data_IF_206001091268
#
_entry.id   IF_206001091268
#
_cell.length_a   1.000
_cell.length_b   1.000
_cell.length_c   1.000
_cell.angle_alpha   90.00
_cell.angle_beta   90.00
_cell.angle_gamma   90.00
#
_symmetry.space_group_name_H-M   'P 1'
#
loop_
_entity.id
_entity.type
_entity.pdbx_description
1 polymer ?
#
# COMPACT_ATOMS: atom_id res chain seq x y z
N UNK A 1 -23.74 -2.86 -77.14
CA UNK A 1 -22.89 -1.58 -75.80
C UNK A 1 -22.73 -2.04 -74.52
N UNK A 2 -22.12 -3.15 -74.40
CA UNK A 2 -21.95 -4.37 -72.95
C UNK A 2 -20.99 -2.98 -71.77
N UNK A 3 -21.50 -2.63 -70.80
CA UNK A 3 -20.98 -1.85 -69.99
C UNK A 3 -20.41 -2.79 -68.66
N UNK A 4 -19.14 -2.99 -68.68
CA UNK A 4 -18.32 -3.63 -67.39
C UNK A 4 -18.21 -3.04 -66.23
N UNK A 5 -18.75 -3.23 -65.25
CA UNK A 5 -18.49 -3.06 -64.08
C UNK A 5 -17.58 -3.61 -63.28
N UNK A 6 -16.38 -3.24 -63.01
CA UNK A 6 -15.16 -3.47 -62.76
C UNK A 6 -15.58 -3.68 -60.87
N UNK A 7 -15.71 -4.12 -60.22
CA UNK A 7 -15.52 -4.57 -58.74
C UNK A 7 -14.66 -4.42 -57.97
N UNK A 8 -14.08 -3.12 -57.67
CA UNK A 8 -12.89 -3.04 -56.76
C UNK A 8 -12.92 -3.19 -55.50
N UNK A 9 -12.83 -4.55 -55.42
CA UNK A 9 -12.84 -5.15 -53.52
C UNK A 9 -11.63 -4.49 -53.39
N UNK A 10 -12.14 -3.41 -53.02
CA UNK A 10 -11.14 -3.00 -51.68
C UNK A 10 -11.08 -3.93 -50.01
N UNK A 11 -9.78 -4.59 -49.97
CA UNK A 11 -9.25 -5.12 -48.80
C UNK A 11 -9.21 -3.81 -47.61
N UNK A 12 -10.62 -3.53 -47.09
CA UNK A 12 -10.17 -2.76 -45.84
C UNK A 12 -9.61 -3.25 -44.75
N UNK A 13 -8.21 -3.47 -44.76
CA UNK A 13 -7.40 -3.41 -43.57
C UNK A 13 -7.99 -2.97 -42.39
N UNK A 14 -9.00 -3.60 -41.99
CA UNK A 14 -9.27 -2.77 -40.46
C UNK A 14 -8.17 -2.94 -39.06
N UNK A 15 -7.74 -2.22 -39.30
CA UNK A 15 -6.51 -2.24 -38.07
C UNK A 15 -7.21 -2.55 -36.65
N UNK A 16 -7.35 -3.74 -35.98
CA UNK A 16 -7.50 -3.80 -34.91
C UNK A 16 -6.73 -3.50 -33.95
N UNK A 17 -7.75 -2.17 -33.18
CA UNK A 17 -6.99 -1.45 -32.41
C UNK A 17 -6.58 -2.42 -31.36
N UNK A 18 -5.36 -2.75 -30.87
CA UNK A 18 -4.79 -3.32 -29.94
C UNK A 18 -5.72 -3.32 -28.79
N UNK A 19 -6.17 -3.72 -27.97
CA UNK A 19 -6.88 -3.50 -26.52
C UNK A 19 -6.10 -2.99 -25.71
N UNK A 20 -4.83 -3.88 -25.64
CA UNK A 20 -3.80 -3.26 -24.74
C UNK A 20 -2.05 -3.46 -25.36
N UNK A 21 -1.21 -2.82 -24.20
CA UNK A 21 -0.12 -2.34 -25.12
C UNK A 21 0.51 -3.65 -25.05
N UNK A 22 0.92 -4.59 -23.85
CA UNK A 22 1.51 -6.37 -23.76
C UNK A 22 0.71 -7.28 -23.29
N UNK A 23 0.73 -7.72 -22.95
CA UNK A 23 0.45 -9.23 -22.19
C UNK A 23 1.41 -9.95 -22.06
N UNK A 24 1.22 -10.34 -20.57
CA UNK A 24 2.36 -11.25 -19.62
C UNK A 24 1.90 -13.05 -20.32
N UNK A 25 2.49 -13.28 -20.90
CA UNK A 25 2.29 -14.90 -21.46
C UNK A 25 2.05 -15.67 -19.96
N UNK A 26 3.64 -15.31 -18.92
CA UNK A 26 2.90 -15.87 -17.63
C UNK A 26 3.70 -15.24 -16.18
N UNK A 27 2.98 -15.15 -15.43
CA UNK A 27 3.96 -14.65 -14.17
C UNK A 27 3.49 -15.44 -12.98
N UNK A 28 4.95 -16.07 -12.47
CA UNK A 28 5.37 -16.93 -11.55
C UNK A 28 5.71 -15.87 -10.22
N UNK A 29 5.14 -16.56 -8.90
CA UNK A 29 5.92 -16.06 -7.74
C UNK A 29 5.80 -17.50 -6.62
N UNK A 30 7.22 -17.16 -5.87
CA UNK A 30 7.41 -18.15 -5.37
C UNK A 30 7.63 -17.79 -4.09
N UNK A 31 7.20 -18.48 -3.18
CA UNK A 31 7.47 -18.00 -1.60
C UNK A 31 8.35 -19.22 -0.98
N UNK A 32 9.60 -19.40 -0.66
CA UNK A 32 10.06 -20.72 0.51
C UNK A 32 10.20 -20.12 1.36
N UNK A 33 10.20 -20.70 2.22
CA UNK A 33 10.54 -20.80 3.99
C UNK A 33 11.47 -22.03 4.29
N UNK A 34 13.04 -21.61 4.69
CA UNK A 34 13.69 -22.41 4.66
C UNK A 34 13.80 -22.46 6.06
N UNK A 35 14.02 -24.23 6.46
CA UNK A 35 14.22 -24.62 8.00
C UNK A 35 15.27 -23.48 8.99
N UNK A 36 15.86 -22.66 8.88
CA UNK A 36 16.65 -21.74 9.32
C UNK A 36 15.84 -20.41 9.21
N UNK A 37 14.55 -20.66 8.80
CA UNK A 37 13.54 -18.99 8.67
C UNK A 37 14.30 -17.89 8.00
N UNK A 38 14.74 -18.07 6.64
CA UNK A 38 14.96 -17.49 5.63
C UNK A 38 14.32 -17.76 4.46
N UNK A 39 13.46 -16.50 3.95
CA UNK A 39 12.86 -16.44 2.57
C UNK A 39 13.28 -16.08 1.43
N UNK A 40 13.23 -17.20 0.76
CA UNK A 40 13.51 -17.04 -0.36
C UNK A 40 12.21 -16.52 -1.65
N UNK A 41 12.20 -15.76 -2.13
CA UNK A 41 11.05 -14.92 -2.92
C UNK A 41 11.74 -14.85 -4.33
N UNK A 42 11.35 -16.12 -5.22
CA UNK A 42 11.34 -16.09 -6.43
C UNK A 42 10.48 -15.59 -7.58
N UNK A 43 10.71 -14.73 -8.28
CA UNK A 43 9.51 -13.97 -9.52
C UNK A 43 10.41 -14.45 -10.86
N UNK A 44 9.34 -15.03 -11.41
CA UNK A 44 9.29 -14.88 -13.13
C UNK A 44 8.40 -14.46 -13.45
N UNK A 45 8.78 -13.81 -15.28
CA UNK A 45 7.62 -13.92 -15.51
C UNK A 45 8.21 -13.72 -17.51
N UNK A 46 7.35 -13.97 -18.06
CA UNK A 46 7.19 -13.41 -20.01
C UNK A 46 5.99 -12.24 -20.14
N UNK A 47 6.50 -11.38 -20.57
CA UNK A 47 5.48 -10.22 -21.21
C UNK A 47 6.13 -10.08 -22.69
N UNK A 48 4.79 -10.01 -23.14
CA UNK A 48 4.87 -9.84 -25.01
C UNK A 48 4.69 -8.24 -24.87
N UNK A 49 5.44 -7.55 -25.87
CA UNK A 49 5.06 -5.96 -26.36
C UNK A 49 4.42 -6.25 -27.28
N UNK A 50 3.00 -5.63 -27.43
CA UNK A 50 2.61 -4.78 -28.21
C UNK A 50 2.60 -3.94 -29.16
N UNK A 51 2.55 -3.04 -28.73
CA UNK A 51 3.11 -1.36 -28.98
C UNK A 51 4.34 -0.31 -28.35
N UNK A 52 4.58 0.58 -29.31
CA UNK A 52 5.57 0.99 -28.76
C UNK A 52 5.85 1.88 -27.37
N UNK A 53 4.17 2.01 -27.13
CA UNK A 53 3.88 2.56 -25.69
C UNK A 53 4.26 1.61 -24.36
N UNK A 54 4.19 0.17 -25.00
CA UNK A 54 4.46 -0.69 -23.78
C UNK A 54 6.22 -0.61 -23.53
N UNK A 55 6.77 -0.30 -24.24
CA UNK A 55 8.07 -0.41 -23.86
C UNK A 55 8.96 1.46 -23.50
N UNK A 56 8.61 2.26 -24.10
CA UNK A 56 8.62 3.70 -24.31
C UNK A 56 8.45 4.39 -22.40
N UNK A 57 7.29 3.68 -22.16
CA UNK A 57 6.30 4.30 -20.95
C UNK A 57 6.46 3.31 -19.70
N UNK A 58 5.59 2.10 -20.02
CA UNK A 58 5.57 1.26 -19.30
C UNK A 58 6.66 -0.02 -18.83
N UNK A 59 7.23 -0.87 -19.66
CA UNK A 59 7.71 -2.34 -19.11
C UNK A 59 9.24 -2.09 -19.99
N UNK A 60 9.51 -0.52 -20.53
CA UNK A 60 11.25 -0.60 -20.86
C UNK A 60 12.22 -0.79 -19.49
N UNK A 61 11.66 -1.00 -18.19
CA UNK A 61 12.35 -0.86 -16.91
C UNK A 61 11.83 -1.68 -16.01
N UNK A 62 12.65 -2.67 -15.64
CA UNK A 62 12.02 -3.44 -13.96
C UNK A 62 12.55 -2.54 -13.06
N UNK A 63 11.91 -2.40 -11.85
CA UNK A 63 12.36 -1.88 -10.37
C UNK A 63 12.10 -2.95 -9.47
N UNK A 64 13.05 -3.19 -8.37
CA UNK A 64 13.21 -3.83 -7.03
C UNK A 64 13.71 -3.33 -5.80
N UNK A 65 13.17 -2.93 -5.36
CA UNK A 65 13.33 -2.26 -4.02
C UNK A 65 13.58 -3.63 -3.33
N UNK A 66 14.87 -3.43 -2.23
CA UNK A 66 15.56 -4.25 -1.19
C UNK A 66 16.19 -2.95 -0.44
N UNK A 67 16.51 -4.19 0.73
CA UNK A 67 17.43 -3.44 1.80
C UNK A 67 18.65 -4.61 2.36
N UNK A 68 19.22 -4.25 2.10
CA UNK A 68 20.52 -5.23 2.03
C UNK A 68 21.06 -4.98 3.50
N UNK A 69 20.71 -4.64 4.48
CA UNK A 69 20.66 -5.16 5.67
C UNK A 69 20.27 -6.30 5.80
N UNK A 70 19.44 -7.01 5.34
CA UNK A 70 18.52 -8.12 5.60
C UNK A 70 18.68 -9.12 4.24
N UNK A 71 18.43 -8.28 2.83
CA UNK A 71 18.17 -8.77 1.90
C UNK A 71 19.18 -8.80 0.89
N UNK A 72 19.21 -9.85 0.18
CA UNK A 72 20.03 -10.31 -1.24
C UNK A 72 19.34 -10.42 -2.70
N UNK A 73 19.65 -9.56 -2.95
CA UNK A 73 18.85 -9.63 -4.85
C UNK A 73 19.85 -10.49 -5.55
N UNK A 74 19.15 -11.42 -6.40
CA UNK A 74 20.17 -11.98 -7.55
C UNK A 74 19.31 -12.07 -8.51
N UNK A 75 19.19 -11.33 -9.86
CA UNK A 75 19.06 -11.13 -10.86
C UNK A 75 19.10 -12.39 -11.73
N UNK A 76 18.42 -13.57 -12.32
CA UNK A 76 18.62 -14.84 -12.75
C UNK A 76 18.87 -14.57 -13.95
N UNK A 77 17.69 -13.66 -14.71
CA UNK A 77 17.05 -13.46 -16.24
C UNK A 77 17.16 -12.23 -16.17
N UNK A 78 17.68 -11.29 -17.50
CA UNK A 78 16.85 -10.46 -18.40
C UNK A 78 17.58 -10.42 -19.52
N UNK A 79 16.47 -11.01 -20.17
CA UNK A 79 16.44 -11.27 -22.05
C UNK A 79 15.04 -10.58 -22.64
N UNK A 80 15.52 -10.33 -24.33
CA UNK A 80 14.86 -9.95 -24.94
C UNK A 80 14.64 -10.84 -25.63
N UNK A 81 13.58 -11.59 -26.11
CA UNK A 81 13.34 -12.47 -27.48
C UNK A 81 12.88 -11.34 -28.43
N UNK A 82 13.68 -10.78 -29.66
CA UNK A 82 12.97 -9.86 -30.31
C UNK A 82 12.17 -10.73 -31.92
N UNK A 83 11.35 -9.41 -32.39
CA UNK A 83 10.44 -10.58 -33.10
C UNK A 83 10.49 -11.26 -34.17
N UNK A 84 12.15 -11.07 -34.53
CA UNK A 84 12.91 -12.75 -35.52
C UNK A 84 13.33 -13.55 -34.67
N UNK A 85 12.79 -13.83 -33.40
CA UNK A 85 13.45 -14.67 -32.29
C UNK A 85 14.60 -14.74 -32.18
N UNK A 86 15.51 -13.39 -32.35
CA UNK A 86 16.69 -13.10 -31.83
C UNK A 86 17.12 -13.02 -30.26
N UNK A 87 17.56 -13.98 -29.37
CA UNK A 87 17.95 -13.26 -28.31
C UNK A 87 19.03 -12.51 -27.80
N UNK A 88 18.41 -11.45 -26.65
CA UNK A 88 19.41 -10.01 -26.28
C UNK A 88 19.73 -10.10 -25.04
N UNK A 89 20.42 -10.49 -24.23
CA UNK A 89 20.80 -10.81 -22.85
C UNK A 89 20.80 -8.88 -22.29
N UNK A 90 20.62 -8.63 -21.61
CA UNK A 90 20.42 -7.03 -20.92
C UNK A 90 21.83 -7.68 -20.51
N UNK A 91 22.78 -6.44 -20.82
CA UNK A 91 24.23 -5.62 -20.86
C UNK A 91 24.60 -5.51 -19.23
N UNK A 92 25.48 -5.47 -18.71
CA UNK A 92 25.95 -5.28 -17.65
C UNK A 92 25.72 -4.04 -17.21
N UNK A 93 25.71 -2.98 -18.04
CA UNK A 93 25.31 -1.55 -17.66
C UNK A 93 23.92 -1.26 -17.42
N UNK A 94 23.31 -2.26 -17.96
CA UNK A 94 21.95 -2.33 -17.96
C UNK A 94 21.09 -2.32 -16.59
N UNK A 95 22.20 -3.18 -15.22
CA UNK A 95 21.66 -3.08 -14.24
C UNK A 95 22.21 -1.88 -13.20
N UNK A 96 21.14 -0.58 -12.70
CA UNK A 96 21.52 0.14 -11.59
C UNK A 96 21.27 0.24 -10.23
N UNK A 97 21.86 -0.24 -9.98
CA UNK A 97 21.06 -0.12 -8.01
C UNK A 97 21.40 1.82 -7.58
N UNK A 98 20.41 2.16 -7.22
CA UNK A 98 20.45 3.48 -6.82
C UNK A 98 19.53 3.26 -4.91
N UNK A 99 19.29 4.64 -5.10
CA UNK A 99 18.46 5.18 -3.79
C UNK A 99 17.32 5.09 -4.41
N UNK A 100 15.99 4.52 -3.70
CA UNK A 100 14.49 4.57 -4.07
C UNK A 100 14.27 5.89 -3.37
N UNK A 101 13.52 6.40 -4.58
CA UNK A 101 12.85 7.93 -4.48
C UNK A 101 12.27 7.85 -3.04
N UNK A 102 11.51 7.42 -2.76
CA UNK A 102 10.72 7.60 -1.68
C UNK A 102 11.66 7.68 -0.41
N UNK A 103 12.93 6.90 -0.37
CA UNK A 103 14.08 7.26 0.82
C UNK A 103 15.00 8.59 0.74
N UNK A 104 14.98 9.71 -0.37
CA UNK A 104 16.19 10.02 -0.79
C UNK A 104 15.31 11.02 0.28
N UNK A 105 14.07 11.55 1.23
CA UNK A 105 14.45 12.88 2.32
C UNK A 105 14.64 12.21 3.34
N UNK A 106 15.72 10.95 3.84
CA UNK A 106 15.96 10.93 5.36
C UNK A 106 17.28 9.96 4.97
N UNK A 107 18.63 10.73 5.67
CA UNK A 107 19.72 9.59 6.28
C UNK A 107 19.75 9.01 6.39
N UNK A 108 18.66 8.72 7.49
CA UNK A 108 18.11 7.04 7.48
C UNK A 108 17.85 5.87 7.41
N UNK A 109 17.42 6.34 5.64
CA UNK A 109 16.92 5.00 5.10
C UNK A 109 18.27 5.05 3.81
N UNK A 110 19.16 5.67 3.59
CA UNK A 110 20.27 5.86 2.48
C UNK A 110 20.74 4.16 2.60
N UNK A 111 20.61 3.34 3.39
CA UNK A 111 21.13 2.00 2.89
C UNK A 111 20.10 0.98 2.40
N UNK A 112 18.81 1.81 2.22
CA UNK A 112 17.71 1.28 1.03
C UNK A 112 18.59 1.08 -0.38
N UNK A 113 17.96 0.39 -1.25
CA UNK A 113 18.42 -0.20 -2.65
C UNK A 113 17.38 -0.69 -3.76
N UNK A 114 17.15 0.58 -4.97
CA UNK A 114 16.64 -0.34 -5.93
C UNK A 114 17.38 -0.68 -6.88
N UNK A 115 17.21 -1.67 -7.15
CA UNK A 115 17.56 -2.39 -8.58
C UNK A 115 16.85 -2.06 -9.81
N UNK A 116 17.88 -0.94 -11.02
CA UNK A 116 16.37 -0.52 -12.09
C UNK A 116 17.16 -1.33 -13.01
N UNK A 117 16.55 -2.47 -13.58
CA UNK A 117 16.89 -2.94 -15.08
C UNK A 117 16.24 -2.42 -15.73
N UNK A 118 17.59 -2.24 -17.22
CA UNK A 118 16.66 -1.82 -18.59
C UNK A 118 17.18 -2.49 -19.68
N UNK A 119 15.60 -2.77 -19.60
CA UNK A 119 15.44 -3.95 -20.88
C UNK A 119 16.19 -3.48 -21.93
N UNK A 120 16.75 -4.70 -22.70
CA UNK A 120 17.53 -3.89 -24.21
C UNK A 120 17.25 -5.03 -25.77
N UNK A 121 16.84 -4.49 -26.91
CA UNK A 121 16.60 -4.93 -27.70
C UNK A 121 14.81 -4.77 -27.97
N UNK A 122 14.54 -3.95 -27.41
CA UNK A 122 12.83 -3.71 -27.16
C UNK A 122 12.01 -3.16 -28.84
N UNK A 123 11.12 -3.99 -28.95
CA UNK A 123 10.69 -3.48 -30.11
C UNK A 123 9.43 -3.96 -29.85
N UNK A 124 7.77 -3.82 -31.29
CA UNK A 124 6.96 -4.41 -31.05
C UNK A 124 6.91 -6.23 -31.42
N UNK A 125 5.93 -6.94 -30.58
CA UNK A 125 6.24 -8.05 -31.32
C UNK A 125 7.23 -8.80 -30.04
N UNK A 126 8.21 -8.38 -29.41
CA UNK A 126 8.74 -8.66 -28.25
C UNK A 126 8.62 -9.24 -27.37
N UNK A 127 9.66 -10.16 -26.97
CA UNK A 127 8.88 -10.67 -25.66
C UNK A 127 9.93 -10.65 -24.64
N UNK A 128 9.99 -9.88 -23.03
CA UNK A 128 10.85 -9.66 -22.49
C UNK A 128 10.92 -10.87 -21.39
N UNK A 129 11.70 -11.73 -21.11
CA UNK A 129 11.94 -12.73 -19.98
C UNK A 129 12.57 -12.02 -18.86
N UNK A 130 11.99 -11.75 -17.77
CA UNK A 130 12.22 -11.74 -16.46
C UNK A 130 12.50 -12.03 -15.01
N UNK A 131 13.76 -12.76 -14.53
CA UNK A 131 13.66 -13.82 -13.63
C UNK A 131 14.62 -13.29 -12.25
N UNK A 132 14.75 -13.30 -11.30
CA UNK A 132 14.92 -13.07 -10.26
C UNK A 132 14.79 -13.71 -8.86
N UNK A 133 16.14 -13.45 -7.65
CA UNK A 133 15.05 -14.10 -6.36
C UNK A 133 15.41 -12.97 -5.64
N UNK A 134 14.96 -12.67 -4.42
CA UNK A 134 14.90 -12.07 -3.21
C UNK A 134 14.90 -12.70 -1.71
N UNK A 135 16.62 -13.06 -1.53
CA UNK A 135 16.78 -13.64 -0.37
C UNK A 135 16.71 -13.01 0.88
N UNK A 136 15.61 -12.96 1.37
CA UNK A 136 15.72 -12.25 3.17
C UNK A 136 16.39 -13.15 4.50
N UNK A 137 17.10 -12.79 5.32
CA UNK A 137 17.70 -13.55 6.71
C UNK A 137 16.31 -13.37 7.45
N UNK A 138 16.43 -14.42 8.13
CA UNK A 138 15.23 -14.47 9.30
C UNK A 138 15.14 -13.31 10.55
N UNK A 139 16.65 -13.07 10.81
CA UNK A 139 16.96 -11.47 11.09
C UNK A 139 16.44 -10.20 11.01
N UNK A 140 15.74 -10.48 10.02
CA UNK A 140 14.81 -9.05 9.49
C UNK A 140 13.37 -9.95 9.31
N UNK A 141 12.92 -10.54 9.03
CA UNK A 141 11.60 -10.99 8.72
C UNK A 141 11.43 -12.90 9.69
N UNK A 142 10.99 -13.02 11.07
CA UNK A 142 11.17 -14.05 11.86
C UNK A 142 9.62 -15.00 10.69
N UNK A 143 8.78 -13.99 10.33
CA UNK A 143 7.49 -15.21 9.29
C UNK A 143 7.76 -14.80 8.51
N UNK A 144 7.56 -16.16 7.34
CA UNK A 144 6.93 -15.89 5.97
C UNK A 144 5.58 -14.95 6.19
N UNK A 145 5.66 -14.08 5.35
CA UNK A 145 4.17 -13.12 5.30
C UNK A 145 4.20 -12.57 3.65
N UNK A 146 3.19 -12.69 2.92
CA UNK A 146 3.02 -12.71 1.42
C UNK A 146 1.53 -11.89 1.46
N UNK A 147 0.94 -10.94 0.29
CA UNK A 147 0.08 -10.65 0.16
C UNK A 147 0.11 -10.33 -1.53
N UNK A 148 -1.00 -10.41 -1.96
CA UNK A 148 -1.21 -10.58 -3.59
C UNK A 148 -2.62 -9.95 -4.15
N UNK A 149 -2.37 -8.87 -4.31
CA UNK A 149 -3.73 -8.75 -5.09
C UNK A 149 -3.36 -8.81 -6.95
N UNK A 150 -4.52 -9.57 -7.43
CA UNK A 150 -4.35 -10.40 -8.66
C UNK A 150 -5.11 -8.54 -9.41
N UNK A 151 -4.39 -7.81 -9.62
CA UNK A 151 -4.70 -6.69 -10.47
C UNK A 151 -3.65 -6.02 -10.69
N UNK A 152 -3.37 -6.01 -12.67
CA UNK A 152 -2.74 -6.00 -13.34
C UNK A 152 -3.37 -5.07 -14.87
N UNK A 153 -2.18 -3.66 -15.07
CA UNK A 153 -2.78 -2.96 -16.02
C UNK A 153 -2.86 -3.91 -17.53
N UNK A 154 -2.18 -5.32 -17.63
CA UNK A 154 -2.18 -5.44 -19.16
C UNK A 154 -2.64 -7.21 -18.89
N UNK A 155 -3.86 -7.93 -19.39
CA UNK A 155 -3.11 -9.20 -19.17
C UNK A 155 -2.52 -10.27 -18.87
N UNK A 156 -2.45 -11.36 -18.09
CA UNK A 156 -1.51 -12.14 -17.78
C UNK A 156 -2.43 -13.78 -18.19
N UNK A 157 -1.71 -14.48 -19.10
CA UNK A 157 -2.64 -15.47 -19.98
C UNK A 157 -2.11 -16.67 -18.63
N UNK A 158 -1.69 -16.54 -18.02
CA UNK A 158 -0.90 -17.39 -16.65
C UNK A 158 -0.35 -17.07 -15.50
N UNK A 159 -0.99 -17.14 -14.44
CA UNK A 159 -0.32 -16.60 -13.21
C UNK A 159 -0.65 -17.76 -11.99
N UNK A 160 0.28 -17.85 -11.54
CA UNK A 160 0.84 -18.65 -10.11
C UNK A 160 1.25 -18.39 -9.19
N UNK A 161 1.17 -18.16 -8.08
CA UNK A 161 1.44 -18.09 -6.52
C UNK A 161 2.22 -20.10 -5.71
N UNK A 162 2.76 -19.44 -5.60
CA UNK A 162 3.42 -20.96 -4.76
C UNK A 162 4.45 -20.82 -3.24
N UNK A 163 3.60 -21.23 -2.61
CA UNK A 163 4.34 -21.10 -0.97
C UNK A 163 4.86 -22.70 -0.53
N UNK A 164 6.13 -22.36 -0.26
CA UNK A 164 6.57 -23.69 0.28
C UNK A 164 7.42 -23.60 2.17
N UNK A 165 6.81 -24.10 2.67
CA UNK A 165 6.86 -24.23 4.06
C UNK A 165 7.65 -25.45 4.42
N UNK A 166 8.22 -25.48 5.95
CA UNK A 166 8.99 -26.71 5.84
C UNK A 166 7.76 -28.00 6.54
N UNK A 167 8.17 -28.80 6.25
CA UNK A 167 6.70 -30.21 6.95
C UNK A 167 6.50 -29.94 8.63
N UNK A 168 5.48 -29.56 8.90
CA UNK A 168 4.94 -29.29 9.94
C UNK A 168 4.93 -27.82 9.85
N UNK A 169 5.28 -26.86 9.53
CA UNK A 169 5.01 -25.58 9.51
C UNK A 169 3.41 -25.82 9.56
N UNK A 170 3.04 -24.56 9.90
CA UNK A 170 1.31 -24.21 9.72
C UNK A 170 1.67 -23.15 8.64
N UNK A 171 1.40 -22.77 7.79
CA UNK A 171 0.82 -22.00 6.53
C UNK A 171 -0.65 -21.69 6.73
N UNK A 172 -0.91 -20.04 7.60
CA UNK A 172 -2.12 -19.77 7.16
C UNK A 172 -2.57 -18.76 5.98
N UNK A 173 -3.43 -19.15 5.45
CA UNK A 173 -4.37 -18.01 4.28
C UNK A 173 -5.24 -17.84 4.15
N UNK A 174 -5.53 -16.44 3.66
CA UNK A 174 -7.36 -16.34 3.33
C UNK A 174 -7.35 -15.65 1.54
N UNK A 175 -7.80 -16.28 0.93
CA UNK A 175 -8.21 -15.94 -0.63
C UNK A 175 -9.64 -15.03 -0.70
N UNK A 176 -9.50 -14.18 -0.84
CA UNK A 176 -10.64 -12.98 -0.94
C UNK A 176 -11.45 -12.80 -2.61
N UNK A 177 -12.60 -12.29 -3.00
CA UNK A 177 -13.20 -12.43 -3.74
C UNK A 177 -12.87 -13.10 -4.87
N UNK A 178 -12.27 -14.09 -5.01
CA UNK A 178 -12.39 -15.25 -5.61
C UNK A 178 -12.15 -16.93 -4.77
N UNK A 179 -13.20 -18.02 -5.37
CA UNK A 179 -12.83 -19.05 -4.91
C UNK A 179 -12.48 -20.13 -5.09
N UNK A 180 -11.04 -19.72 -4.61
CA UNK A 180 -10.00 -20.65 -5.42
C UNK A 180 -9.28 -21.47 -4.27
N UNK A 181 -8.82 -22.29 -3.98
CA UNK A 181 -8.24 -23.46 -2.89
C UNK A 181 -6.95 -23.81 -3.85
N UNK A 182 -5.74 -23.72 -2.85
CA UNK A 182 -4.47 -24.08 -3.41
C UNK A 182 -4.30 -25.79 -3.32
N UNK A 183 -3.82 -25.95 -4.70
CA UNK A 183 -3.49 -27.42 -4.85
C UNK A 183 -2.10 -27.86 -3.25
N UNK A 184 -2.66 -28.53 -2.75
CA UNK A 184 -1.20 -28.93 -1.77
C UNK A 184 -0.63 -30.21 -1.78
N UNK A 185 0.68 -30.52 -1.94
CA UNK A 185 1.48 -31.02 -2.12
C UNK A 185 2.73 -32.01 -1.09
N UNK A 186 3.16 -32.54 -0.99
CA UNK A 186 4.51 -32.66 -0.39
C UNK A 186 5.43 -33.95 -1.10
N UNK A 187 6.58 -32.46 -1.07
CA UNK A 187 7.96 -32.93 -1.84
C UNK A 187 9.31 -32.20 -1.03
N UNK A 188 10.40 -33.16 -1.01
CA UNK A 188 11.23 -32.86 -0.14
C UNK A 188 11.50 -32.41 1.12
N UNK A 189 10.26 -32.38 1.77
CA UNK A 189 10.16 -32.57 3.30
C UNK A 189 9.76 -30.96 3.29
N UNK A 190 9.18 -30.31 2.53
CA UNK A 190 8.48 -29.16 2.33
C UNK A 190 6.82 -29.60 1.75
N UNK A 191 5.62 -29.13 2.76
CA UNK A 191 4.54 -28.98 2.03
C UNK A 191 4.32 -27.40 1.06
N UNK A 192 4.11 -27.82 -0.22
CA UNK A 192 3.87 -26.70 -1.26
C UNK A 192 2.65 -26.69 -1.77
N UNK A 193 2.04 -25.39 -1.50
CA UNK A 193 0.46 -24.45 -1.65
C UNK A 193 0.75 -24.18 -2.85
N UNK A 194 -0.11 -24.21 -3.96
CA UNK A 194 -0.01 -23.89 -5.26
C UNK A 194 -1.42 -23.23 -5.40
N UNK A 195 -1.69 -21.98 -6.01
CA UNK A 195 -2.73 -21.34 -6.68
C UNK A 195 -2.35 -21.06 -7.74
N UNK A 196 -3.00 -21.39 -8.95
CA UNK A 196 -3.08 -20.91 -10.20
C UNK A 196 -4.49 -21.06 -10.66
N UNK A 197 -4.44 -19.52 -11.03
CA UNK A 197 -4.82 -18.27 -11.65
C UNK A 197 -5.58 -18.93 -12.83
N UNK A 198 -4.84 -19.12 -13.93
CA UNK A 198 -4.95 -19.13 -15.13
C UNK A 198 -4.92 -17.84 -15.94
N UNK A 199 -5.87 -17.57 -16.37
CA UNK A 199 -6.16 -16.10 -16.96
C UNK A 199 -6.56 -14.95 -16.18
N UNK A 200 -5.99 -14.34 -16.07
CA UNK A 200 -6.15 -12.65 -15.26
C UNK A 200 -6.34 -11.91 -16.26
N UNK A 201 -7.81 -11.01 -16.52
CA UNK A 201 -7.87 -9.85 -16.92
C UNK A 201 -7.07 -8.48 -16.47
N UNK A 202 -7.07 -7.91 -17.69
CA UNK A 202 -6.35 -6.76 -17.30
C UNK A 202 -7.25 -5.76 -16.99
N UNK A 203 -6.68 -4.66 -15.70
CA UNK A 203 -7.73 -4.10 -15.12
C UNK A 203 -6.63 -2.46 -14.83
N UNK A 204 -7.54 -1.69 -15.62
CA UNK A 204 -7.15 -0.29 -15.80
C UNK A 204 -7.70 0.51 -14.54
N UNK A 205 -6.30 0.78 -13.71
CA UNK A 205 -6.51 1.56 -12.23
C UNK A 205 -7.26 2.93 -12.81
N UNK A 206 -8.26 3.01 -12.29
CA UNK A 206 -9.18 3.94 -12.13
C UNK A 206 -9.23 5.23 -10.99
N UNK A 207 -9.47 6.14 -11.03
CA UNK A 207 -9.30 7.05 -10.19
C UNK A 207 -10.43 6.77 -9.51
N UNK A 208 -10.53 6.78 -7.79
CA UNK A 208 -11.49 6.66 -6.62
C UNK A 208 -12.62 5.14 -6.69
N UNK A 209 -11.51 3.79 -7.32
CA UNK A 209 -11.85 2.70 -6.71
C UNK A 209 -11.36 2.25 -5.23
N UNK A 210 -12.57 1.50 -4.84
CA UNK A 210 -12.88 0.67 -3.75
C UNK A 210 -11.17 -0.05 -3.16
N UNK A 211 -11.07 0.07 -2.06
CA UNK A 211 -9.82 -0.45 -1.26
C UNK A 211 -9.43 -1.88 -2.27
N UNK A 212 -8.20 -1.93 -2.89
CA UNK A 212 -7.51 -3.33 -3.93
C UNK A 212 -8.57 -4.90 -3.02
N UNK A 213 -8.14 -4.88 -1.56
CA UNK A 213 -8.87 -5.99 -1.40
C UNK A 213 -10.20 -6.58 -1.64
N UNK A 214 -10.72 -5.48 -1.49
CA UNK A 214 -12.34 -5.38 -1.60
C UNK A 214 -12.81 -5.85 -2.65
N UNK A 215 -12.27 -5.90 -3.76
CA UNK A 215 -12.80 -5.82 -5.31
C UNK A 215 -11.98 -7.09 -6.41
N UNK A 216 -10.86 -6.86 -6.04
CA UNK A 216 -9.80 -7.65 -6.69
C UNK A 216 -9.98 -8.95 -5.99
N UNK A 217 -9.16 -10.14 -7.04
CA UNK A 217 -8.51 -11.58 -5.81
C UNK A 217 -7.32 -11.02 -5.35
N UNK A 218 -7.41 -11.02 -3.92
CA UNK A 218 -6.85 -10.93 -2.81
C UNK A 218 -5.64 -12.64 -1.89
N UNK A 219 -5.15 -12.52 -1.93
CA UNK A 219 -4.46 -13.48 -1.28
C UNK A 219 -3.62 -13.10 0.02
N UNK A 220 -3.90 -13.42 0.93
CA UNK A 220 -3.12 -12.80 2.16
C UNK A 220 -2.66 -14.41 2.83
N UNK A 221 -1.39 -14.58 3.29
CA UNK A 221 -0.54 -15.75 3.81
C UNK A 221 0.37 -15.23 4.89
N UNK A 222 0.89 -15.80 5.97
CA UNK A 222 1.53 -15.93 7.00
C UNK A 222 1.96 -17.56 7.92
N UNK A 223 3.12 -17.38 8.24
CA UNK A 223 3.28 -18.22 9.25
C UNK A 223 3.43 -18.02 10.45
N UNK A 224 2.89 -17.17 10.59
CA UNK A 224 2.82 -16.47 12.30
C UNK A 224 1.90 -16.86 12.89
N UNK A 225 1.69 -18.16 14.05
CA UNK A 225 1.32 -18.65 14.94
C UNK A 225 0.08 -17.82 15.56
N UNK A 226 0.24 -16.51 15.34
CA UNK A 226 -0.94 -16.10 16.39
C UNK A 226 -1.20 -14.33 15.95
N UNK A 227 -2.52 -13.74 16.06
CA UNK A 227 -2.05 -12.22 16.21
C UNK A 227 -1.07 -11.34 17.12
N UNK A 228 -1.19 -12.04 17.87
CA UNK A 228 -0.41 -11.13 19.46
C UNK A 228 1.44 -12.02 18.59
N UNK A 229 1.15 -12.93 18.44
CA UNK A 229 2.77 -13.16 17.80
C UNK A 229 3.26 -12.08 16.68
N UNK A 230 2.20 -11.46 15.74
CA UNK A 230 2.48 -10.99 15.28
C UNK A 230 2.63 -9.53 15.33
N UNK A 231 1.97 -9.17 16.63
CA UNK A 231 1.78 -7.46 16.70
C UNK A 231 3.32 -7.50 17.96
N UNK A 232 3.61 -8.65 18.29
CA UNK A 232 4.79 -8.82 18.91
C UNK A 232 6.12 -7.85 18.28
N UNK A 233 5.72 -8.57 16.79
CA UNK A 233 7.07 -7.31 15.96
C UNK A 233 6.97 -6.24 15.86
N UNK A 234 6.13 -5.33 16.26
CA UNK A 234 5.79 -4.02 16.67
C UNK A 234 6.84 -3.55 17.96
N UNK A 235 5.73 -4.02 18.69
CA UNK A 235 6.02 -3.82 20.61
C UNK A 235 7.03 -4.05 21.20
N UNK A 236 7.87 -5.41 20.81
CA UNK A 236 8.99 -5.57 21.58
C UNK A 236 10.45 -5.12 21.09
N UNK A 237 9.74 -4.23 20.56
CA UNK A 237 11.35 -2.78 19.96
C UNK A 237 11.43 -1.00 21.06
N UNK A 238 12.34 -0.63 20.87
CA UNK A 238 12.82 0.74 21.42
C UNK A 238 11.60 1.82 20.62
N UNK A 239 11.17 1.54 19.72
CA UNK A 239 10.46 2.75 19.44
C UNK A 239 8.89 2.53 20.16
N UNK A 240 8.75 1.48 20.46
CA UNK A 240 7.73 1.50 21.71
C UNK A 240 7.75 1.58 23.29
N UNK A 241 9.23 1.07 23.02
CA UNK A 241 8.96 1.12 25.23
C UNK A 241 10.19 1.91 25.70
N UNK A 242 11.00 3.19 24.50
CA UNK A 242 11.68 4.07 25.07
C UNK A 242 10.96 5.25 24.60
N UNK A 243 10.78 5.62 25.42
CA UNK A 243 9.07 6.89 25.40
C UNK A 243 9.87 8.32 25.81
N UNK A 244 11.47 8.47 26.02
CA UNK A 244 12.20 9.86 26.03
C UNK A 244 12.25 10.50 25.00
N UNK A 245 11.69 11.76 25.42
CA UNK A 245 11.96 13.15 24.29
C UNK A 245 12.66 13.85 24.32
N UNK A 246 13.63 14.36 23.51
CA UNK A 246 14.64 15.42 23.14
C UNK A 246 14.24 16.60 23.87
N UNK A 247 14.83 17.70 24.53
CA UNK A 247 14.16 18.39 25.64
C UNK A 247 13.68 19.74 24.82
N UNK A 248 14.08 19.73 23.48
CA UNK A 248 13.32 20.89 22.28
C UNK A 248 12.26 19.94 21.91
N UNK A 249 11.41 18.69 22.25
CA UNK A 249 10.06 18.21 22.12
C UNK A 249 9.57 18.57 22.97
N UNK A 250 10.47 18.49 24.48
CA UNK A 250 9.38 18.73 26.14
C UNK A 250 9.25 19.98 25.92
N UNK A 251 9.93 21.13 25.67
CA UNK A 251 9.45 22.66 26.00
C UNK A 251 8.85 23.01 25.02
N UNK A 252 8.20 22.27 23.15
CA UNK A 252 7.29 23.09 22.87
C UNK A 252 6.28 22.27 23.37
N UNK A 253 6.17 20.73 24.32
CA UNK A 253 4.89 20.61 24.99
C UNK A 253 4.48 21.23 25.91
N UNK A 254 5.23 21.61 26.62
CA UNK A 254 5.36 22.46 27.74
C UNK A 254 4.55 23.75 27.61
N UNK A 255 4.87 24.19 26.38
CA UNK A 255 4.46 25.45 25.46
C UNK A 255 3.14 25.85 25.40
N UNK A 256 2.50 24.74 25.07
CA UNK A 256 1.32 23.97 24.34
C UNK A 256 0.44 24.14 25.49
N UNK A 257 0.70 23.25 26.55
CA UNK A 257 0.39 23.14 27.44
C UNK A 257 -0.18 24.01 28.74
N UNK A 258 0.77 25.22 28.52
CA UNK A 258 0.50 26.12 29.54
C UNK A 258 -0.43 27.49 28.81
N UNK A 259 -0.90 27.18 27.02
CA UNK A 259 -1.66 28.13 26.82
C UNK A 259 -3.23 27.29 27.19
N UNK A 260 -3.83 28.83 27.16
CA UNK A 260 -5.68 28.90 27.88
C UNK A 260 -6.27 28.13 26.59
N UNK A 261 -5.74 27.61 26.07
CA UNK A 261 -6.50 26.53 25.04
C UNK A 261 -6.99 25.72 25.38
N UNK A 262 -8.57 25.28 25.10
CA UNK A 262 -8.87 23.95 25.47
C UNK A 262 -8.58 22.78 25.43
N UNK A 263 -8.47 21.39 25.79
CA UNK A 263 -7.94 19.62 25.49
C UNK A 263 -7.95 19.90 24.07
N UNK A 264 -8.98 19.57 23.65
CA UNK A 264 -9.11 19.73 22.07
C UNK A 264 -8.16 20.42 21.12
N UNK A 265 -7.56 21.82 21.30
CA UNK A 265 -7.09 22.44 20.64
C UNK A 265 -5.86 22.22 21.02
N UNK A 266 -5.17 21.63 22.27
CA UNK A 266 -4.18 21.49 22.27
C UNK A 266 -4.18 19.73 21.83
N UNK A 267 -4.32 19.07 21.56
CA UNK A 267 -4.42 17.72 20.73
C UNK A 267 -4.32 18.43 19.82
N UNK A 268 -5.03 18.82 18.82
CA UNK A 268 -4.59 18.94 17.21
C UNK A 268 -3.85 20.33 17.33
N UNK A 269 -3.22 20.87 18.05
CA UNK A 269 -1.48 21.52 18.21
C UNK A 269 -0.49 20.46 18.59
N UNK A 270 -0.87 20.11 19.31
CA UNK A 270 0.65 18.53 19.49
C UNK A 270 0.52 18.08 17.71
N UNK A 271 -0.61 17.57 17.74
CA UNK A 271 -0.95 16.59 16.15
C UNK A 271 -0.72 17.68 15.50
N UNK A 272 -0.63 19.08 15.22
CA UNK A 272 -0.24 19.86 13.51
C UNK A 272 1.34 20.41 13.85
N UNK A 273 1.54 19.87 15.21
CA UNK A 273 3.59 19.67 15.03
C UNK A 273 4.15 19.10 14.57
N UNK A 274 3.02 17.61 14.64
CA UNK A 274 4.21 16.22 14.07
C UNK A 274 4.04 16.65 12.17
N UNK A 275 2.79 16.68 11.74
CA UNK A 275 2.16 16.86 10.66
C UNK A 275 2.69 18.13 9.45
N UNK A 276 3.52 19.16 10.67
CA UNK A 276 3.60 20.79 9.60
C UNK A 276 5.12 20.63 10.05
N UNK A 277 5.88 19.96 11.03
CA UNK A 277 7.42 20.09 11.30
C UNK A 277 8.22 18.92 10.48
N UNK A 278 7.31 17.96 10.34
CA UNK A 278 7.90 16.49 10.38
C UNK A 278 7.79 16.42 8.68
N UNK A 279 8.65 15.63 7.99
CA UNK A 279 8.97 15.57 6.59
C UNK A 279 7.82 13.41 6.88
N UNK A 280 6.71 13.22 6.15
CA UNK A 280 6.62 12.28 5.95
C UNK A 280 6.99 11.56 4.92
N UNK A 281 7.67 10.03 5.20
CA UNK A 281 8.27 9.18 4.28
C UNK A 281 7.77 7.83 3.92
N UNK A 282 7.37 7.44 2.53
CA UNK A 282 6.46 7.01 2.17
C UNK A 282 7.17 5.55 2.11
N UNK A 283 8.02 5.01 3.10
CA UNK A 283 8.51 3.86 2.63
C UNK A 283 7.58 2.62 3.30
N UNK A 284 7.22 2.03 3.43
CA UNK A 284 6.67 -0.03 3.34
C UNK A 284 7.41 -0.33 4.56
N UNK A 285 6.49 -0.34 5.57
CA UNK A 285 7.48 -1.10 7.06
C UNK A 285 7.85 -2.22 6.56
N UNK A 286 7.12 -3.41 5.96
CA UNK A 286 8.07 -4.72 5.52
C UNK A 286 9.82 -4.61 4.98
N UNK A 287 9.67 -2.85 4.08
CA UNK A 287 11.13 -2.59 3.50
C UNK A 287 12.00 -2.43 4.56
N UNK A 288 11.87 -2.25 5.71
CA UNK A 288 12.43 -1.80 6.86
C UNK A 288 12.30 -3.14 7.75
N UNK A 289 12.03 -3.89 7.26
CA UNK A 289 12.20 -4.83 8.36
C UNK A 289 11.22 -4.60 9.39
N UNK A 290 9.73 -3.99 9.61
CA UNK A 290 9.29 -3.37 10.80
C UNK A 290 10.08 -2.76 12.03
N UNK A 291 11.20 -2.40 11.63
CA UNK A 291 12.09 -2.18 12.66
C UNK A 291 11.95 -0.29 12.68
N UNK A 292 11.53 -0.05 13.78
CA UNK A 292 11.14 1.47 14.02
C UNK A 292 12.45 2.24 14.84
N UNK A 293 12.90 3.80 14.15
CA UNK A 293 13.16 4.74 15.05
C UNK A 293 12.28 5.30 15.98
N UNK A 294 13.05 5.36 17.05
CA UNK A 294 12.21 5.88 18.66
C UNK A 294 12.23 7.15 18.04
N UNK A 295 11.12 7.55 19.16
CA UNK A 295 10.40 9.14 19.14
C UNK A 295 11.54 10.05 18.93
N UNK A 296 12.70 10.04 19.60
CA UNK A 296 13.89 10.84 20.13
C UNK A 296 14.35 10.74 18.19
N UNK A 297 14.77 9.83 17.47
CA UNK A 297 15.35 9.92 16.74
C UNK A 297 14.38 10.72 15.49
N UNK A 298 13.42 10.47 15.44
CA UNK A 298 11.98 10.88 14.57
C UNK A 298 12.06 12.75 14.83
N UNK A 299 12.08 12.92 15.80
CA UNK A 299 12.16 14.49 16.48
C UNK A 299 13.09 14.88 15.53
N UNK A 300 14.66 14.57 16.15
CA UNK A 300 15.63 14.97 15.81
C UNK A 300 15.82 14.71 14.31
N UNK A 301 15.53 13.89 13.46
CA UNK A 301 15.78 13.87 12.27
C UNK A 301 14.91 14.84 11.06
N UNK A 302 13.77 15.09 11.99
CA UNK A 302 12.54 15.94 11.10
C UNK A 302 11.86 15.49 10.50
N UNK A 303 11.82 13.73 9.96
CA UNK A 303 11.04 13.39 9.16
C UNK A 303 11.14 11.33 9.79
N UNK A 304 9.95 11.07 8.89
CA UNK A 304 9.22 9.86 10.17
C UNK A 304 8.54 9.05 9.13
N UNK A 305 8.30 7.48 9.31
CA UNK A 305 7.28 6.74 8.30
C UNK A 305 6.04 7.05 8.99
N UNK A 306 5.06 6.71 8.56
CA UNK A 306 3.69 6.90 8.70
C UNK A 306 3.62 6.49 10.70
N UNK A 307 3.97 4.92 10.67
CA UNK A 307 3.87 4.25 11.82
C UNK A 307 4.96 5.15 12.82
N UNK A 308 6.17 5.78 12.61
CA UNK A 308 6.63 6.47 13.44
C UNK A 308 6.75 7.75 13.82
N UNK A 309 6.31 8.42 12.79
CA UNK A 309 5.27 9.68 13.17
C UNK A 309 4.05 9.06 13.98
N UNK A 310 3.70 8.18 14.19
CA UNK A 310 2.27 7.59 14.81
C UNK A 310 2.76 8.05 15.96
N UNK A 311 4.46 6.98 16.26
CA UNK A 311 4.79 6.46 17.89
C UNK A 311 5.17 8.26 18.44
N UNK A 312 5.45 8.79 17.69
CA UNK A 312 5.83 10.43 18.04
C UNK A 312 4.92 11.06 18.71
N UNK A 313 3.59 11.01 17.82
CA UNK A 313 2.72 11.50 18.11
C UNK A 313 1.74 11.14 19.71
N UNK A 314 1.92 9.24 20.04
CA UNK A 314 1.46 9.24 21.09
C UNK A 314 2.38 9.87 22.39
N UNK A 315 3.37 9.93 21.98
CA UNK A 315 4.58 10.10 22.80
C UNK A 315 4.45 11.86 23.13
N UNK A 316 4.15 12.53 22.21
CA UNK A 316 4.16 13.78 22.66
C UNK A 316 2.96 13.86 23.23
N UNK A 317 1.69 13.48 22.91
CA UNK A 317 0.21 13.52 23.43
C UNK A 317 0.74 12.74 25.29
N UNK A 318 1.11 11.85 25.64
CA UNK A 318 1.61 11.20 26.40
C UNK A 318 2.26 12.29 27.71
N UNK A 319 3.27 12.84 27.09
CA UNK A 319 4.16 13.85 27.38
C UNK A 319 3.34 14.88 27.89
N UNK A 320 2.27 15.48 27.26
CA UNK A 320 0.93 16.42 27.75
C UNK A 320 -0.09 16.42 28.78
N UNK A 321 0.16 15.31 28.78
CA UNK A 321 -0.96 14.20 29.89
C UNK A 321 -1.82 13.74 29.80
N UNK A 322 -2.21 13.46 28.03
CA UNK A 322 -2.99 12.75 27.39
C UNK A 322 -2.92 11.43 27.56
N UNK A 323 -4.22 10.17 27.45
CA UNK A 323 -3.84 9.31 27.21
C UNK A 323 -3.79 8.80 25.42
N UNK A 324 -3.05 8.45 25.08
CA UNK A 324 -2.63 8.10 23.93
C UNK A 324 -2.71 6.33 23.32
N UNK A 325 -3.25 5.70 22.71
CA UNK A 325 -3.10 4.54 22.44
C UNK A 325 -2.72 4.45 21.06
N UNK A 326 -1.40 3.60 20.39
CA UNK A 326 -1.34 3.78 19.10
C UNK A 326 -2.38 2.39 18.42
N UNK A 327 -2.85 2.79 17.68
CA UNK A 327 -3.75 1.92 16.69
C UNK A 327 -3.47 1.54 15.28
N UNK A 328 -3.31 0.53 15.04
CA UNK A 328 -3.13 -0.23 13.37
C UNK A 328 -4.63 -0.55 12.89
N UNK A 329 -4.59 -0.14 11.68
CA UNK A 329 -6.05 0.09 10.88
C UNK A 329 -6.04 -1.12 9.85
N UNK A 330 -7.05 -2.20 9.82
CA UNK A 330 -6.91 -3.22 9.06
C UNK A 330 -8.02 -3.38 8.44
N UNK A 331 -8.53 -3.88 7.01
CA UNK A 331 -9.91 -3.86 6.60
C UNK A 331 -10.04 -5.02 7.42
N UNK A 332 -11.64 -5.19 7.74
CA UNK A 332 -11.97 -6.02 8.47
C UNK A 332 -12.79 -7.44 7.87
N UNK A 333 -12.87 -7.05 6.56
CA UNK A 333 -12.89 -8.43 5.83
C UNK A 333 -11.83 -9.04 5.40
N UNK A 334 -10.67 -8.71 5.35
CA UNK A 334 -9.37 -9.27 5.91
C UNK A 334 -8.72 -9.25 6.91
N UNK A 335 -9.00 -9.49 7.71
CA UNK A 335 -8.82 -9.73 9.27
C UNK A 335 -9.05 -11.03 9.44
N UNK A 336 -7.91 -11.68 9.79
CA UNK A 336 -8.39 -12.87 10.50
C UNK A 336 -7.76 -12.91 12.14
N UNK A 337 -8.98 -13.10 13.13
CA UNK A 337 -8.76 -13.40 14.79
C UNK A 337 -7.48 -14.23 15.02
N UNK A 338 -7.69 -15.63 14.18
CA UNK A 338 -6.64 -16.48 14.69
C UNK A 338 -5.14 -16.23 14.46
N UNK A 339 -5.19 -15.88 13.23
CA UNK A 339 -3.53 -15.23 12.57
C UNK A 339 -3.63 -14.04 12.55
N UNK A 340 -2.38 -13.32 12.09
CA UNK A 340 -2.49 -11.88 11.00
C UNK A 340 -1.23 -11.61 10.08
N UNK A 341 -1.43 -11.21 9.17
CA UNK A 341 -0.41 -10.84 8.78
C UNK A 341 -0.40 -9.71 8.58
N UNK A 342 1.11 -8.73 9.26
CA UNK A 342 1.09 -7.85 9.30
C UNK A 342 1.25 -6.71 8.26
N UNK A 343 1.47 -7.14 6.87
CA UNK A 343 1.33 -5.97 5.60
C UNK A 343 0.03 -5.89 4.83
N UNK A 344 -1.26 -6.69 5.93
CA UNK A 344 -2.73 -6.19 5.70
C UNK A 344 -2.84 -5.00 6.70
N UNK A 345 -1.95 -4.38 7.17
CA UNK A 345 -2.23 -2.75 7.64
C UNK A 345 -2.12 -2.31 6.65
N UNK A 346 -3.32 -1.32 6.36
CA UNK A 346 -3.71 -0.12 5.65
C UNK A 346 -3.24 1.25 6.01
N UNK A 347 -2.99 1.55 7.72
CA UNK A 347 -2.54 2.95 8.27
C UNK A 347 -2.68 2.82 9.87
N UNK A 348 -1.99 3.94 10.17
CA UNK A 348 -1.99 3.62 11.65
C UNK A 348 -2.42 5.35 12.22
N UNK A 349 -3.09 5.15 13.66
CA UNK A 349 -3.45 6.26 14.35
C UNK A 349 -3.24 5.97 15.69
N UNK A 350 -3.35 7.53 15.97
CA UNK A 350 -3.41 7.52 17.59
C UNK A 350 -4.94 7.55 18.14
N UNK A 351 -5.33 6.76 18.91
CA UNK A 351 -6.64 6.99 19.72
C UNK A 351 -6.19 7.98 21.19
N UNK A 352 -7.17 8.57 21.15
CA UNK A 352 -7.06 9.49 22.27
C UNK A 352 -8.27 9.88 22.55
N UNK A 353 -8.74 10.37 24.16
CA UNK A 353 -9.86 10.66 24.78
C UNK A 353 -9.86 12.00 24.86
N UNK A 354 -10.73 13.24 24.48
CA UNK A 354 -11.29 14.30 24.76
C UNK A 354 -12.50 14.50 26.07
N UNK A 355 -12.18 14.73 26.96
CA UNK A 355 -13.15 15.11 27.80
C UNK A 355 -14.33 15.88 27.10
N UNK A 356 -16.06 15.22 27.34
CA UNK A 356 -16.83 15.96 26.45
C UNK A 356 -17.03 14.62 25.03
N UNK A 357 -15.97 14.62 24.34
CA UNK A 357 -16.45 14.25 22.65
C UNK A 357 -15.42 13.03 23.17
N UNK A 358 -16.28 11.67 22.81
CA UNK A 358 -16.03 10.36 23.02
C UNK A 358 -14.57 10.37 21.96
N UNK A 359 -14.29 9.11 22.28
CA UNK A 359 -12.65 8.58 21.86
C UNK A 359 -12.48 9.20 20.36
N UNK A 360 -11.61 9.80 19.84
CA UNK A 360 -10.95 10.60 18.46
C UNK A 360 -9.82 9.57 17.81
N UNK A 361 -9.63 9.50 17.18
CA UNK A 361 -8.62 8.65 15.96
C UNK A 361 -7.68 10.29 15.54
N UNK A 362 -6.32 10.20 15.78
CA UNK A 362 -5.31 10.87 15.04
C UNK A 362 -4.66 10.54 13.65
N UNK A 363 -4.32 10.94 12.62
CA UNK A 363 -3.40 10.65 12.22
C UNK A 363 -1.87 11.31 12.25
N UNK A 364 -1.08 10.84 12.26
CA UNK A 364 0.14 11.69 12.00
C UNK A 364 0.36 12.43 10.50
N UNK A 365 -0.06 12.13 9.61
CA UNK A 365 0.57 12.04 8.15
C UNK A 365 -0.68 13.05 7.34
N UNK A 366 -2.06 13.06 8.00
CA UNK A 366 -3.20 13.60 6.73
C UNK A 366 -3.50 15.31 7.44
N UNK A 367 -3.62 16.47 6.73
CA UNK A 367 -3.43 17.52 7.21
C UNK A 367 -4.99 17.60 8.17
N UNK A 368 -6.32 17.30 7.51
CA UNK A 368 -6.91 17.10 8.14
C UNK A 368 -7.84 16.09 9.15
N UNK A 369 -8.16 16.42 10.35
CA UNK A 369 -8.46 15.38 11.30
C UNK A 369 -9.76 14.74 10.83
N UNK A 370 -10.61 15.19 10.19
CA UNK A 370 -11.86 14.64 9.89
C UNK A 370 -12.02 14.29 8.47
N UNK A 371 -11.16 14.36 7.87
CA UNK A 371 -10.91 13.50 6.62
C UNK A 371 -10.40 11.40 7.11
N UNK A 372 -10.43 11.29 8.28
CA UNK A 372 -10.00 10.14 8.84
C UNK A 372 -11.32 9.33 8.49
N UNK A 373 -12.77 9.89 9.29
CA UNK A 373 -13.75 9.04 9.49
C UNK A 373 -14.23 7.70 8.32
N UNK A 374 -13.88 8.18 6.63
CA UNK A 374 -14.52 7.81 5.85
C UNK A 374 -13.27 6.57 5.80
N UNK A 375 -11.70 6.66 5.66
CA UNK A 375 -10.42 5.90 5.94
C UNK A 375 -10.96 4.85 7.28
N UNK A 376 -11.48 4.72 8.21
CA UNK A 376 -11.57 4.13 9.00
C UNK A 376 -12.91 3.15 9.51
N UNK A 377 -13.97 3.76 8.26
CA UNK A 377 -15.32 2.45 8.10
C UNK A 377 -14.73 1.36 6.89
N UNK A 378 -14.92 0.30 7.71
CA UNK A 378 -15.03 -1.33 7.22
C UNK A 378 -13.73 -1.65 7.88
N UNK A 379 -12.99 -1.04 8.73
CA UNK A 379 -11.59 -1.53 9.10
C UNK A 379 -11.79 -1.93 10.67
N UNK A 380 -11.09 -2.78 10.92
CA UNK A 380 -10.82 -2.69 12.48
C UNK A 380 -9.33 -2.46 12.89
N UNK A 381 -9.49 -1.74 13.93
CA UNK A 381 -8.19 -1.29 14.57
C UNK A 381 -7.82 -2.13 15.45
N UNK A 382 -6.87 -2.38 15.83
CA UNK A 382 -6.14 -3.17 16.83
C UNK A 382 -5.02 -2.56 16.95
N UNK A 383 -5.14 -2.83 18.62
CA UNK A 383 -3.95 -1.91 19.25
C UNK A 383 -2.69 -2.26 19.69
N UNK A 384 -1.87 -1.79 19.15
CA UNK A 384 -0.50 -1.79 19.05
C UNK A 384 0.05 -1.45 20.17
N UNK A 385 -0.04 -1.83 21.49
CA UNK A 385 0.80 -1.50 22.58
C UNK A 385 1.30 -2.19 23.41
N UNK A 386 2.96 -2.12 23.51
CA UNK A 386 3.58 -3.29 24.58
C UNK A 386 2.77 -4.05 26.03
N UNK A 387 1.58 -2.18 26.50
CA UNK A 387 1.07 -2.67 27.49
C UNK A 387 -0.31 -3.43 27.96
N UNK A 388 -0.32 -3.83 26.66
CA UNK A 388 -2.10 -3.85 26.14
C UNK A 388 -2.11 -5.56 26.79
N UNK A 389 -2.88 -5.79 28.30
CA UNK A 389 -3.88 -7.27 28.47
C UNK A 389 -3.93 -8.21 27.45
N UNK A 390 -4.70 -7.52 26.59
CA UNK A 390 -5.55 -8.46 25.49
C UNK A 390 -5.71 -7.57 23.77
N UNK A 391 -6.45 -8.33 22.83
CA UNK A 391 -6.80 -8.14 21.67
C UNK A 391 -7.92 -6.63 21.74
N UNK A 392 -7.27 -6.16 22.14
CA UNK A 392 -8.49 -4.64 22.14
C UNK A 392 -8.42 -4.41 20.90
N UNK A 393 -9.78 -4.57 20.31
CA UNK A 393 -9.97 -4.32 18.87
C UNK A 393 -11.19 -3.08 18.60
N UNK A 394 -11.36 -2.00 18.00
CA UNK A 394 -12.80 -1.39 17.60
C UNK A 394 -12.71 -2.03 16.20
N UNK A 395 -14.25 -1.88 15.59
CA UNK A 395 -14.52 -2.16 14.69
C UNK A 395 -15.66 -0.86 14.46
N UNK A 396 -14.99 -0.08 12.95
CA UNK A 396 -15.86 1.17 12.78
C UNK A 396 -16.44 0.75 11.82
N UNK A 397 -18.23 1.33 12.09
CA UNK A 397 -19.20 0.62 11.28
C UNK A 397 -19.39 2.37 10.18
N UNK A 398 -20.11 2.16 8.78
CA UNK A 398 -20.40 3.71 9.02
C UNK A 398 -21.89 3.92 9.16
N UNK A 399 -21.71 5.07 9.73
CA UNK A 399 -23.58 5.59 10.55
C UNK A 399 -23.73 5.88 8.79
N UNK A 400 -25.32 5.91 8.91
CA UNK A 400 -26.04 6.07 7.48
C UNK A 400 -25.49 7.22 6.60
N UNK A 401 -24.66 6.80 5.93
CA UNK A 401 -23.98 8.17 5.25
C UNK A 401 -24.98 8.36 3.85
N UNK A 402 -25.86 9.94 3.85
CA UNK A 402 -26.97 10.30 3.18
C UNK A 402 -26.38 11.85 2.28
N UNK A 403 -26.24 11.96 0.78
CA UNK A 403 -26.00 12.51 0.29
C UNK A 403 -27.80 13.30 -0.46
N UNK A 404 -28.43 14.64 0.14
CA UNK A 404 -29.70 15.00 -0.39
C UNK A 404 -29.50 16.15 -1.32
N UNK A 405 -29.55 16.16 -2.22
CA UNK A 405 -29.37 17.43 -3.24
C UNK A 405 -31.29 18.19 -3.75
N UNK A 406 -31.52 18.64 -3.33
CA UNK A 406 -32.76 19.88 -3.84
C UNK A 406 -31.87 21.21 -4.89
N UNK A 407 -32.78 21.35 -5.34
CA UNK A 407 -32.14 22.61 -6.48
C UNK A 407 -33.50 22.91 -7.45
N UNK A 408 -33.37 24.22 -7.81
CA UNK A 408 -35.11 24.67 -8.73
C UNK A 408 -33.22 25.05 -9.81
N UNK A 409 -33.51 25.75 -10.75
CA UNK A 409 -32.45 25.83 -11.91
C UNK A 409 -32.81 25.82 -13.21
N UNK A 410 -32.89 27.42 -13.61
CA UNK A 410 -33.03 28.06 -15.38
C UNK A 410 -32.32 27.79 -15.98
N UNK A 411 -31.82 27.05 -16.66
CA UNK A 411 -31.12 26.78 -18.18
C UNK A 411 -31.54 27.96 -18.68
N UNK A 412 -30.35 28.69 -19.25
CA UNK A 412 -30.31 29.42 -19.86
C UNK A 412 -29.24 29.30 -21.75
N UNK A 413 -29.17 29.73 -22.35
CA UNK A 413 -28.22 28.97 -23.58
C UNK A 413 -26.99 29.23 -23.42
N UNK A 414 -26.48 29.80 -22.40
CA UNK A 414 -25.00 29.56 -21.48
C UNK A 414 -24.86 29.60 -20.47
N UNK A 415 -25.59 29.61 -19.62
CA UNK A 415 -26.13 29.98 -18.03
C UNK A 415 -26.62 28.55 -17.61
N UNK A 416 -26.58 28.11 -16.38
CA UNK A 416 -27.17 27.55 -15.57
C UNK A 416 -27.48 28.17 -14.03
N UNK A 417 -28.58 28.91 -13.98
CA UNK A 417 -29.16 29.78 -12.87
C UNK A 417 -29.66 29.26 -11.83
N UNK A 418 -30.03 29.08 -10.56
CA UNK A 418 -30.31 28.36 -9.67
C UNK A 418 -30.10 28.31 -8.05
N UNK A 419 -30.81 27.66 -7.42
CA UNK A 419 -30.48 27.62 -5.53
C UNK A 419 -30.87 26.54 -5.54
N UNK A 420 -29.46 25.65 -4.90
CA UNK A 420 -29.21 24.47 -4.37
C UNK A 420 -29.13 24.31 -2.90
N UNK A 421 -29.83 22.84 -2.34
CA UNK A 421 -29.84 22.73 -1.28
C UNK A 421 -28.82 21.29 -1.10
N UNK A 422 -27.97 21.25 -0.17
CA UNK A 422 -27.19 20.19 -0.18
C UNK A 422 -27.22 19.83 1.36
N UNK A 423 -27.90 18.26 1.80
CA UNK A 423 -27.53 17.58 3.25
C UNK A 423 -26.63 16.44 2.70
N UNK A 424 -25.86 16.51 3.54
CA UNK A 424 -24.74 15.73 3.80
C UNK A 424 -24.49 15.27 5.16
N UNK A 425 -24.56 13.58 5.18
CA UNK A 425 -24.44 13.02 6.72
C UNK A 425 -23.31 11.79 6.50
N UNK A 426 -23.29 11.39 7.45
CA UNK A 426 -22.20 10.39 7.83
C UNK A 426 -20.38 10.42 7.45
N UNK A 427 -20.21 9.54 6.24
CA UNK A 427 -18.96 9.99 5.63
C UNK A 427 -18.74 10.67 4.88
N UNK A 428 -20.12 11.08 4.08
CA UNK A 428 -20.53 12.35 3.06
C UNK A 428 -20.20 13.76 3.84
N UNK A 429 -19.73 13.97 5.01
CA UNK A 429 -19.81 15.36 5.99
C UNK A 429 -18.34 15.59 5.48
N UNK A 430 -17.83 15.62 4.20
CA UNK A 430 -16.32 16.56 3.55
C UNK A 430 -17.09 17.79 3.87
N UNK A 431 -17.87 18.28 4.21
CA UNK A 431 -18.09 20.05 4.29
C UNK A 431 -18.21 20.92 5.61
N UNK A 432 -18.05 19.63 6.85
CA UNK A 432 -17.72 19.82 7.92
C UNK A 432 -16.78 21.25 8.09
N UNK A 433 -16.11 21.43 7.23
CA UNK A 433 -15.00 23.02 7.04
C UNK A 433 -15.94 24.02 6.52
N UNK A 434 -17.28 24.29 5.93
CA UNK A 434 -17.75 25.08 5.44
C UNK A 434 -18.41 25.63 6.03
N UNK A 435 -18.60 25.30 7.63
CA UNK A 435 -19.75 26.02 8.40
C UNK A 435 -18.41 27.38 8.88
N UNK A 436 -17.52 26.67 8.65
CA UNK A 436 -16.11 27.91 9.41
C UNK A 436 -15.58 28.81 8.63
N UNK A 437 -15.83 28.67 7.27
CA UNK A 437 -15.26 29.63 6.35
C UNK A 437 -15.61 30.03 5.13
N UNK A 438 -16.10 31.34 4.82
CA UNK A 438 -16.76 31.49 3.77
C UNK A 438 -16.10 31.50 2.19
N UNK A 439 -14.80 31.63 2.50
CA UNK A 439 -13.85 31.76 1.40
C UNK A 439 -13.51 29.90 0.62
N UNK A 440 -13.54 29.10 1.70
CA UNK A 440 -13.69 27.30 1.34
C UNK A 440 -14.95 27.16 0.63
N UNK A 441 -16.05 27.57 1.06
CA UNK A 441 -16.94 27.45 0.77
C UNK A 441 -17.18 27.76 -0.88
N UNK A 442 -17.00 29.13 -1.39
CA UNK A 442 -16.32 29.51 -2.38
C UNK A 442 -15.64 28.56 -3.59
N UNK A 443 -14.41 27.86 -2.94
CA UNK A 443 -13.71 27.11 -3.36
C UNK A 443 -13.96 26.14 -3.81
N UNK A 444 -14.77 25.21 -3.07
CA UNK A 444 -15.41 24.20 -3.53
C UNK A 444 -16.31 23.99 -4.55
N UNK A 445 -17.32 25.22 -4.20
CA UNK A 445 -18.58 25.86 -5.11
C UNK A 445 -18.39 25.68 -6.43
N UNK A 446 -16.70 25.99 -6.56
CA UNK A 446 -16.62 26.58 -8.24
C UNK A 446 -15.74 25.96 -8.44
N UNK A 447 -15.13 24.41 -7.75
CA UNK A 447 -14.84 23.58 -8.10
C UNK A 447 -15.41 22.47 -8.73
N UNK A 448 -16.70 22.31 -8.62
CA UNK A 448 -17.57 21.49 -9.27
C UNK A 448 -18.34 22.09 -10.39
#
# INVERSE_FOLDING_TARGET
MLVFLAAIAGKFCVAQELAYDAIYNFITKEYTLSKDGNVDYHYSSSLKLLTHQAFQRYFGESFIVYNPEFQKLKINKSRTIMADGKKVDSPHNAFNEVLPGFASGSVAYNHLREMVVSHTGLEVGATIEFDYNLMSQAKGMPYLMGEEILSFPVPVESCKIIVKVPEGTILNYKMLNLRLSPEITTAKGMMIYTWNFGKVEANPHEIYMPEASSYFPFLTFSTSPSLQRSLELFTNQPAFTDTRLPQTAVARIEQIKRSNSSDSKKIIQIRNLVINELSYLQIPSATIAFKFRTPAEVWESLSGTEIEKTILLAALLRQAGYQADIVASVPTHVLDTKWFNPLDINAYYVRTEIPEIASIYLSAIYEHPYNLLPNLYGNTLLLVDPAAESEKKWEIYPENSTIKVKGSFDIKSFSVEGKAELEATGRYHPFYRILENDKEINRILTGL
#
